data_IF_935257444916
#
_entry.id   IF_935257444916
#
_cell.length_a   1.000
_cell.length_b   1.000
_cell.length_c   1.000
_cell.angle_alpha   90.00
_cell.angle_beta   90.00
_cell.angle_gamma   90.00
#
_symmetry.space_group_name_H-M   'P 1'
#
loop_
_entity.id
_entity.type
_entity.pdbx_description
1 polymer ?
#
# COMPACT_ATOMS: atom_id res chain seq x y z
N UNK A 1 19.13 -12.76 -13.67
CA UNK A 1 20.64 -12.54 -12.75
C UNK A 1 20.79 -13.74 -12.32
N UNK A 2 21.76 -14.66 -13.26
CA UNK A 2 22.45 -15.77 -12.34
C UNK A 2 23.93 -15.35 -11.13
N UNK A 3 23.25 -15.65 -10.25
CA UNK A 3 24.55 -15.66 -9.11
C UNK A 3 25.34 -17.19 -8.87
N UNK A 4 26.35 -17.07 -9.97
CA UNK A 4 27.17 -18.33 -9.23
C UNK A 4 28.22 -18.34 -8.66
N UNK A 5 27.94 -18.65 -7.74
CA UNK A 5 28.82 -19.31 -6.32
C UNK A 5 30.14 -20.22 -6.54
N UNK A 6 31.00 -20.42 -6.53
CA UNK A 6 32.25 -21.29 -7.19
C UNK A 6 32.71 -21.30 -5.67
N UNK A 7 33.20 -22.29 -4.86
CA UNK A 7 34.02 -22.75 -4.27
C UNK A 7 35.23 -23.12 -4.63
N UNK A 8 36.13 -22.21 -5.37
CA UNK A 8 37.37 -22.38 -5.82
C UNK A 8 38.56 -23.47 -5.08
N UNK A 9 38.34 -23.17 -3.69
CA UNK A 9 39.07 -23.67 -2.32
C UNK A 9 38.24 -24.07 -1.36
N UNK A 10 38.76 -24.52 -0.52
CA UNK A 10 37.74 -24.38 1.26
C UNK A 10 37.88 -23.07 1.91
N UNK A 11 38.73 -22.11 1.68
CA UNK A 11 39.19 -21.01 1.57
C UNK A 11 38.38 -20.14 0.97
N UNK A 12 37.74 -20.07 -0.43
CA UNK A 12 37.94 -19.37 -1.32
C UNK A 12 36.34 -19.13 -1.70
N UNK A 13 35.38 -18.53 -1.53
CA UNK A 13 34.08 -18.35 -2.05
C UNK A 13 34.05 -17.34 -2.66
N UNK A 14 33.85 -17.19 -4.68
CA UNK A 14 34.36 -16.23 -5.47
C UNK A 14 32.44 -16.21 -5.87
N UNK A 15 31.90 -14.96 -5.59
CA UNK A 15 30.42 -14.96 -5.71
C UNK A 15 30.79 -13.90 -6.92
N UNK A 16 30.18 -14.60 -7.92
CA UNK A 16 30.18 -14.16 -8.92
C UNK A 16 28.45 -13.26 -9.41
N UNK A 17 28.50 -12.07 -8.80
CA UNK A 17 27.32 -11.62 -9.21
C UNK A 17 27.52 -10.90 -11.27
N UNK A 18 26.51 -11.36 -11.49
CA UNK A 18 26.35 -10.80 -12.87
C UNK A 18 25.74 -9.34 -12.56
N UNK A 19 26.15 -8.34 -13.57
CA UNK A 19 25.61 -6.97 -13.80
C UNK A 19 24.03 -6.89 -13.96
N UNK A 20 23.79 -6.11 -13.05
CA UNK A 20 22.45 -5.79 -13.32
C UNK A 20 21.69 -6.03 -14.54
N UNK A 21 20.41 -6.91 -15.29
CA UNK A 21 19.78 -6.96 -15.78
C UNK A 21 19.07 -5.58 -16.18
N UNK A 22 19.25 -4.82 -16.88
CA UNK A 22 18.41 -3.46 -17.20
C UNK A 22 17.50 -3.68 -18.09
N UNK A 23 16.32 -3.83 -17.47
CA UNK A 23 15.07 -4.26 -17.98
C UNK A 23 14.35 -3.50 -19.29
N UNK A 24 15.23 -3.69 -20.55
CA UNK A 24 14.47 -2.67 -20.96
C UNK A 24 12.70 -2.93 -21.21
N UNK A 25 12.23 -1.47 -21.51
CA UNK A 25 10.44 -1.09 -20.78
C UNK A 25 9.58 -2.35 -20.37
N UNK A 26 9.01 -2.40 -19.31
CA UNK A 26 7.63 -2.62 -19.40
C UNK A 26 7.29 -3.96 -19.44
N UNK A 27 7.88 -4.77 -19.33
CA UNK A 27 7.67 -6.15 -19.07
C UNK A 27 8.09 -6.58 -17.63
N UNK A 28 7.06 -7.26 -16.86
CA UNK A 28 6.81 -7.11 -15.61
C UNK A 28 7.67 -9.07 -15.40
N UNK A 29 8.91 -8.86 -15.36
CA UNK A 29 9.57 -9.69 -15.30
C UNK A 29 10.42 -9.86 -13.52
N UNK A 30 9.81 -11.34 -13.39
CA UNK A 30 9.77 -11.87 -12.06
C UNK A 30 10.98 -10.83 -11.53
N UNK A 31 11.04 -10.95 -10.67
CA UNK A 31 12.40 -10.00 -9.50
C UNK A 31 13.55 -11.36 -9.26
N UNK A 32 15.05 -11.09 -10.13
CA UNK A 32 15.44 -12.00 -9.75
C UNK A 32 15.60 -12.66 -8.08
N UNK A 33 15.87 -13.40 -7.75
CA UNK A 33 15.55 -13.92 -6.38
C UNK A 33 17.10 -14.88 -6.55
N UNK A 34 18.43 -14.62 -5.25
CA UNK A 34 18.85 -15.21 -4.88
C UNK A 34 18.48 -16.39 -4.06
N UNK A 35 18.77 -17.67 -4.13
CA UNK A 35 18.47 -18.59 -3.21
C UNK A 35 19.75 -19.29 -3.34
N UNK A 36 20.38 -19.89 -1.69
CA UNK A 36 21.24 -20.66 -1.49
C UNK A 36 20.81 -22.10 -1.12
N UNK A 37 21.30 -23.45 -2.12
CA UNK A 37 21.07 -24.47 -1.73
C UNK A 37 20.63 -25.00 -0.24
N UNK A 38 20.02 -24.77 0.25
CA UNK A 38 19.96 -25.31 1.89
C UNK A 38 19.69 -27.19 2.13
N UNK A 39 19.76 -27.89 1.04
CA UNK A 39 19.50 -29.24 0.64
C UNK A 39 18.87 -29.21 -0.64
N UNK A 40 19.29 -30.71 -0.65
CA UNK A 40 18.64 -31.42 -2.51
C UNK A 40 17.30 -31.58 -2.45
N UNK A 41 16.25 -30.94 -1.28
CA UNK A 41 14.78 -30.89 -1.92
C UNK A 41 14.05 -30.13 -1.37
N UNK A 42 14.61 -28.90 -1.05
CA UNK A 42 14.09 -27.84 0.10
C UNK A 42 13.70 -26.22 -0.27
N UNK A 43 14.31 -26.46 -1.67
CA UNK A 43 14.12 -24.74 -2.24
C UNK A 43 15.54 -23.95 -1.13
N UNK A 44 16.03 -23.31 -1.69
CA UNK A 44 16.86 -22.43 -1.07
C UNK A 44 16.55 -21.19 -0.15
N UNK A 45 17.53 -20.81 0.36
CA UNK A 45 17.56 -19.82 1.51
C UNK A 45 17.69 -18.70 0.52
N UNK A 46 16.33 -17.91 0.61
CA UNK A 46 16.36 -17.01 0.20
C UNK A 46 17.16 -15.41 0.67
N UNK A 47 18.34 -15.00 -0.02
CA UNK A 47 19.11 -13.92 0.51
C UNK A 47 17.93 -12.61 -0.34
N UNK A 48 17.54 -11.74 0.53
CA UNK A 48 16.07 -10.32 0.26
C UNK A 48 17.17 -9.21 -0.17
N UNK A 49 16.41 -8.54 -1.80
CA UNK A 49 16.97 -7.34 -2.11
C UNK A 49 16.20 -6.53 -1.19
N UNK A 50 17.03 -5.58 -0.94
CA UNK A 50 16.91 -3.75 -0.35
C UNK A 50 15.09 -3.31 -1.47
N UNK A 51 14.09 -3.12 -0.69
CA UNK A 51 13.03 -2.61 -0.87
C UNK A 51 13.34 -1.08 -1.46
N UNK A 52 14.56 -0.34 -1.57
CA UNK A 52 14.89 1.11 -1.31
C UNK A 52 15.60 1.64 -3.13
N UNK A 53 15.77 -0.04 -4.10
CA UNK A 53 16.19 -0.14 -5.09
C UNK A 53 15.25 -0.25 -6.20
N UNK A 54 15.26 0.86 -7.21
CA UNK A 54 14.70 0.68 -8.58
C UNK A 54 14.97 -1.14 -9.23
N UNK A 55 16.54 -1.54 -8.95
CA UNK A 55 16.49 -2.46 -9.27
C UNK A 55 17.47 -3.77 -8.12
N UNK A 56 17.35 -4.78 -8.47
CA UNK A 56 17.60 -5.82 -6.67
C UNK A 56 19.27 -5.82 -7.07
N UNK A 57 20.20 -5.62 -6.64
CA UNK A 57 21.58 -5.67 -6.42
C UNK A 57 21.81 -6.40 -4.77
N UNK A 58 22.55 -7.00 -5.76
CA UNK A 58 23.18 -8.14 -4.28
C UNK A 58 24.43 -6.84 -3.54
N UNK A 59 25.06 -6.30 -4.24
CA UNK A 59 25.77 -5.30 -3.93
C UNK A 59 25.23 -4.10 -2.64
N UNK A 60 23.73 -3.41 -3.01
CA UNK A 60 23.39 -2.90 -1.73
C UNK A 60 23.06 -3.75 -0.62
N UNK A 61 22.73 -4.94 -0.78
CA UNK A 61 22.68 -5.70 0.65
C UNK A 61 23.74 -6.57 1.65
N UNK A 62 25.04 -6.53 0.58
CA UNK A 62 26.46 -6.82 0.91
C UNK A 62 26.88 -5.51 1.62
N UNK A 63 26.82 -3.95 0.81
CA UNK A 63 26.93 -2.80 1.78
C UNK A 63 25.84 -2.88 2.93
N UNK A 64 24.68 -2.73 2.91
CA UNK A 64 24.06 -2.72 4.24
C UNK A 64 24.10 -3.66 5.32
N UNK A 65 24.78 -4.95 4.63
CA UNK A 65 25.55 -5.97 5.67
C UNK A 65 26.64 -5.13 6.36
N UNK A 66 27.61 -4.70 5.90
CA UNK A 66 29.02 -4.47 5.73
C UNK A 66 28.64 -2.70 6.17
N UNK A 67 27.53 -2.18 6.83
CA UNK A 67 27.14 -1.15 7.47
C UNK A 67 26.84 -1.39 8.82
N UNK A 68 26.88 -2.52 9.55
CA UNK A 68 26.79 -3.17 10.90
C UNK A 68 28.07 -3.64 11.36
N UNK A 69 28.73 -2.63 12.60
CA UNK A 69 30.44 -3.13 12.63
C UNK A 69 30.53 -4.16 13.65
N UNK A 70 29.40 -4.79 13.98
CA UNK A 70 29.68 -6.33 14.59
C UNK A 70 29.64 -7.50 13.37
N UNK A 71 28.70 -6.94 12.55
CA UNK A 71 29.47 -7.97 11.17
C UNK A 71 30.76 -8.31 10.76
N UNK A 72 31.59 -7.12 11.00
CA UNK A 72 33.26 -6.84 11.11
C UNK A 72 34.05 -8.18 12.30
N UNK A 73 33.27 -7.62 13.47
CA UNK A 73 33.77 -8.37 14.74
C UNK A 73 33.75 -9.91 14.59
N UNK A 74 32.68 -10.35 13.51
CA UNK A 74 32.05 -12.03 13.29
C UNK A 74 33.43 -12.45 12.22
N UNK A 75 33.26 -11.49 11.18
CA UNK A 75 34.19 -12.16 10.14
C UNK A 75 35.51 -12.14 10.25
N UNK A 76 36.00 -11.49 11.09
CA UNK A 76 37.38 -10.98 11.66
C UNK A 76 37.82 -11.53 12.91
N UNK A 77 37.09 -12.06 13.71
CA UNK A 77 37.16 -12.85 14.94
C UNK A 77 37.94 -14.21 14.01
N UNK A 78 39.41 -13.47 14.88
CA UNK A 78 40.55 -14.68 14.79
C UNK A 78 40.48 -15.59 15.81
N UNK A 79 40.61 -17.09 14.99
CA UNK A 79 40.71 -18.34 15.81
C UNK A 79 41.67 -19.07 16.00
N UNK A 80 42.17 -19.16 16.79
CA UNK A 80 43.66 -20.12 17.47
C UNK A 80 43.64 -21.58 17.03
N UNK A 81 42.77 -22.14 16.29
CA UNK A 81 42.64 -23.46 15.67
C UNK A 81 42.53 -22.92 13.77
N UNK A 82 43.20 -23.65 13.22
CA UNK A 82 43.32 -23.71 12.05
C UNK A 82 42.68 -24.01 10.45
N UNK A 83 41.23 -23.89 11.46
CA UNK A 83 39.66 -23.76 11.11
C UNK A 83 39.31 -22.38 11.37
N UNK A 84 39.59 -21.72 11.13
CA UNK A 84 39.41 -19.76 11.57
C UNK A 84 38.35 -19.16 10.65
N UNK A 85 37.43 -19.84 9.96
CA UNK A 85 36.56 -19.47 9.21
C UNK A 85 35.31 -19.55 9.34
N UNK A 86 34.46 -18.62 9.05
CA UNK A 86 33.09 -18.58 9.73
C UNK A 86 32.50 -19.53 8.56
N UNK A 87 31.43 -20.79 8.91
CA UNK A 87 31.14 -21.37 7.42
C UNK A 87 30.68 -20.75 6.63
N UNK A 88 30.01 -21.10 5.57
CA UNK A 88 29.72 -19.74 4.43
C UNK A 88 27.70 -19.79 4.92
N UNK A 89 27.44 -21.36 5.14
CA UNK A 89 25.96 -21.21 6.17
C UNK A 89 25.60 -19.81 6.77
N UNK A 90 26.64 -20.09 7.72
CA UNK A 90 26.51 -18.75 8.87
C UNK A 90 26.46 -17.45 8.35
N UNK A 91 27.55 -17.39 7.27
CA UNK A 91 27.40 -16.24 6.52
C UNK A 91 26.14 -15.61 6.14
N UNK A 92 25.80 -17.08 5.12
CA UNK A 92 24.51 -16.20 5.17
C UNK A 92 23.19 -16.37 5.81
N UNK A 93 22.85 -16.70 6.46
CA UNK A 93 21.91 -16.44 7.66
C UNK A 93 21.90 -15.15 8.34
N UNK A 94 23.26 -14.65 8.89
CA UNK A 94 23.86 -13.47 9.29
C UNK A 94 23.26 -12.51 8.30
N UNK A 95 23.56 -12.59 6.63
CA UNK A 95 23.35 -11.81 5.95
C UNK A 95 21.72 -11.54 5.22
N UNK A 96 21.19 -12.81 5.33
CA UNK A 96 19.40 -12.66 5.42
C UNK A 96 19.29 -12.06 6.56
N UNK A 97 19.23 -12.67 7.74
CA UNK A 97 18.73 -11.87 9.02
C UNK A 97 18.91 -10.27 9.09
N UNK A 98 19.94 -9.81 8.52
CA UNK A 98 20.56 -8.31 8.29
C UNK A 98 19.79 -7.38 7.23
N UNK A 99 19.28 -8.30 6.14
CA UNK A 99 19.44 -7.58 5.18
C UNK A 99 17.23 -7.53 4.96
N UNK A 100 16.75 -8.54 6.18
CA UNK A 100 15.58 -8.56 7.05
C UNK A 100 15.50 -7.61 7.01
N UNK A 101 15.91 -7.48 8.38
CA UNK A 101 15.89 -6.24 9.16
C UNK A 101 15.89 -4.92 8.73
N UNK A 102 16.79 -4.86 7.57
CA UNK A 102 16.87 -3.44 7.21
C UNK A 102 15.50 -3.39 6.04
N UNK A 103 15.04 -4.20 5.28
CA UNK A 103 13.93 -3.92 5.07
C UNK A 103 12.32 -3.98 5.77
N UNK A 104 12.47 -4.57 6.50
CA UNK A 104 11.57 -4.03 7.89
C UNK A 104 11.54 -2.57 8.20
N UNK A 105 12.86 -2.15 8.76
CA UNK A 105 12.27 -0.40 9.00
C UNK A 105 12.36 0.27 7.40
N UNK A 106 12.60 -0.18 6.23
CA UNK A 106 12.00 0.66 5.13
C UNK A 106 10.86 -0.07 4.87
N UNK A 107 9.94 -0.60 5.44
CA UNK A 107 8.46 -0.71 5.10
C UNK A 107 7.96 -0.22 6.03
N UNK A 108 8.60 0.14 7.61
CA UNK A 108 7.71 0.58 8.29
C UNK A 108 8.10 2.41 8.26
N UNK A 109 9.31 2.87 7.99
CA UNK A 109 8.98 3.91 7.50
C UNK A 109 7.71 4.19 5.98
N UNK A 110 8.16 3.51 5.15
CA UNK A 110 6.71 4.17 4.15
C UNK A 110 5.60 3.81 4.57
N UNK A 111 5.47 2.92 5.73
CA UNK A 111 3.81 2.61 5.74
C UNK A 111 3.96 4.23 6.57
N UNK A 112 4.56 4.29 8.04
CA UNK A 112 4.08 5.38 7.94
C UNK A 112 4.15 6.56 7.93
N UNK A 113 5.14 6.79 6.91
CA UNK A 113 4.44 7.83 5.90
C UNK A 113 3.57 8.10 5.39
N UNK A 114 3.35 7.12 4.67
CA UNK A 114 1.84 7.20 4.11
C UNK A 114 0.85 7.17 5.19
N UNK A 115 0.77 6.64 5.89
CA UNK A 115 -0.28 6.98 7.39
C UNK A 115 -0.77 8.25 7.58
N UNK A 116 0.77 8.93 7.75
CA UNK A 116 1.15 10.58 8.44
C UNK A 116 0.52 11.22 6.98
N UNK A 117 0.90 11.56 6.35
CA UNK A 117 0.91 12.22 5.47
C UNK A 117 0.18 12.17 4.32
N UNK A 118 -0.87 11.45 3.59
CA UNK A 118 -1.04 10.72 2.64
C UNK A 118 -2.54 10.96 3.38
N UNK A 119 -2.96 10.16 4.60
CA UNK A 119 -4.35 10.00 4.70
C UNK A 119 -5.25 11.33 5.06
N UNK A 120 -4.76 12.79 4.90
CA UNK A 120 -5.09 13.25 5.00
C UNK A 120 -5.96 13.96 3.61
N UNK A 121 -5.37 13.51 2.99
CA UNK A 121 -6.43 13.54 1.01
C UNK A 121 -6.34 12.41 0.37
N UNK A 122 -7.14 11.13 1.17
CA UNK A 122 -7.18 10.32 0.23
C UNK A 122 -7.34 9.91 -0.56
N UNK A 123 -5.83 9.12 -1.56
CA UNK A 123 -6.38 9.25 -3.10
C UNK A 123 -6.36 7.86 -3.76
N UNK A 124 -6.78 7.36 -4.87
CA UNK A 124 -6.75 6.21 -5.38
C UNK A 124 -5.31 5.12 -5.09
N UNK A 125 -4.24 6.24 -5.23
CA UNK A 125 -2.96 5.82 -5.61
C UNK A 125 -2.20 5.12 -3.97
N UNK A 126 -2.82 6.03 -3.05
CA UNK A 126 -2.76 5.91 -1.43
C UNK A 126 -3.14 4.46 -1.44
N UNK A 127 -4.44 4.15 -1.57
CA UNK A 127 -4.63 2.47 -1.41
C UNK A 127 -4.04 1.22 -1.99
N UNK A 128 -3.73 1.91 -3.42
CA UNK A 128 -2.86 0.76 -4.15
C UNK A 128 -1.21 0.77 -3.62
N UNK A 129 -1.01 1.68 -2.90
CA UNK A 129 0.56 1.63 -2.11
C UNK A 129 0.27 1.20 -0.94
N UNK A 130 -0.68 1.26 0.06
CA UNK A 130 -1.00 0.67 1.10
C UNK A 130 -1.28 -0.96 0.78
N UNK A 131 -2.10 -1.24 -0.11
CA UNK A 131 -1.91 -2.75 -0.61
C UNK A 131 -0.42 -3.27 -1.47
N UNK A 132 0.04 -2.84 -1.68
CA UNK A 132 1.63 -2.89 -1.96
C UNK A 132 2.12 -3.30 -0.90
N UNK A 133 2.41 -1.97 -0.31
CA UNK A 133 3.00 -2.10 1.10
C UNK A 133 2.64 -3.78 2.52
N UNK A 134 0.96 -3.69 2.59
CA UNK A 134 0.84 -4.91 2.93
C UNK A 134 1.53 -6.38 2.48
N UNK A 135 0.96 -6.55 1.04
CA UNK A 135 1.94 -7.59 0.51
C UNK A 135 3.12 -7.77 0.92
N UNK A 136 4.03 -6.91 0.47
CA UNK A 136 5.73 -6.65 0.78
C UNK A 136 6.07 -6.97 2.19
N UNK A 137 5.16 -6.61 3.11
CA UNK A 137 5.06 -6.85 4.40
C UNK A 137 4.43 -8.29 4.73
N UNK A 138 3.54 -8.87 4.38
CA UNK A 138 3.39 -10.53 4.29
C UNK A 138 4.12 -11.44 3.92
N UNK A 139 5.07 -10.90 2.63
CA UNK A 139 5.59 -11.47 1.54
C UNK A 139 7.48 -11.42 2.92
N UNK A 140 7.15 -11.05 3.41
CA UNK A 140 8.84 -10.28 4.43
C UNK A 140 8.28 -11.42 5.69
N UNK A 141 7.55 -11.47 6.24
CA UNK A 141 7.16 -12.24 7.29
C UNK A 141 7.08 -13.87 7.05
N UNK A 142 6.27 -14.23 5.85
CA UNK A 142 6.73 -15.59 5.48
C UNK A 142 7.78 -16.28 5.37
N UNK A 143 8.98 -15.54 4.74
CA UNK A 143 9.95 -15.96 4.38
C UNK A 143 10.99 -15.65 5.82
N UNK A 144 10.76 -14.85 6.65
CA UNK A 144 11.40 -14.97 7.83
C UNK A 144 11.49 -15.65 8.83
N UNK A 145 9.97 -16.47 8.41
CA UNK A 145 9.32 -17.15 9.73
C UNK A 145 10.08 -18.41 9.08
N UNK A 146 10.07 -18.97 7.65
CA UNK A 146 10.69 -20.11 6.74
C UNK A 146 12.11 -20.10 7.32
N UNK A 147 13.07 -19.25 7.05
CA UNK A 147 14.13 -18.93 7.54
C UNK A 147 14.71 -19.08 8.83
N UNK A 148 13.84 -18.73 9.93
CA UNK A 148 13.36 -18.79 11.68
C UNK A 148 13.61 -20.56 11.77
N UNK A 149 12.38 -21.13 10.99
CA UNK A 149 12.01 -22.33 11.05
C UNK A 149 13.10 -23.35 10.57
N UNK A 150 14.28 -22.98 9.50
CA UNK A 150 15.11 -23.95 9.13
C UNK A 150 16.68 -23.13 9.18
N UNK A 151 16.86 -23.09 10.51
CA UNK A 151 17.88 -22.24 10.69
C UNK A 151 18.50 -23.22 11.43
N UNK A 152 19.76 -23.86 10.27
CA UNK A 152 20.82 -24.58 11.20
C UNK A 152 21.05 -24.71 12.33
N UNK A 153 21.29 -25.76 13.39
CA UNK A 153 21.62 -26.11 14.94
C UNK A 153 23.04 -25.51 14.55
N UNK A 154 23.94 -25.63 14.11
CA UNK A 154 25.49 -25.29 13.36
C UNK A 154 25.69 -24.00 13.55
N UNK A 155 24.79 -22.73 13.03
CA UNK A 155 24.81 -21.54 13.00
C UNK A 155 25.11 -21.39 14.48
N UNK A 156 24.03 -21.87 15.33
CA UNK A 156 23.97 -21.51 16.71
C UNK A 156 25.16 -21.66 17.28
N UNK A 157 25.91 -22.88 17.62
CA UNK A 157 26.75 -23.11 17.89
C UNK A 157 28.08 -22.94 17.52
N UNK A 158 28.17 -22.66 16.51
CA UNK A 158 29.18 -21.84 15.81
C UNK A 158 29.84 -20.53 16.03
N UNK A 159 28.12 -19.28 16.50
CA UNK A 159 28.16 -18.01 16.84
C UNK A 159 28.43 -18.38 18.83
N UNK A 160 27.92 -19.23 19.24
CA UNK A 160 28.04 -19.26 20.30
C UNK A 160 30.15 -19.70 21.24
N UNK A 161 30.36 -20.50 20.55
CA UNK A 161 32.21 -20.72 20.37
C UNK A 161 32.79 -19.93 19.79
N UNK A 162 32.54 -18.58 18.98
CA UNK A 162 32.72 -17.54 18.80
C UNK A 162 32.69 -16.41 20.05
N UNK A 163 31.53 -16.17 20.31
CA UNK A 163 31.20 -15.63 22.06
C UNK A 163 32.66 -15.76 22.89
N UNK A 164 32.70 -17.00 22.92
CA UNK A 164 33.65 -17.46 23.79
C UNK A 164 35.42 -17.09 23.66
N UNK A 165 35.72 -16.89 22.28
CA UNK A 165 36.72 -16.43 21.83
C UNK A 165 36.72 -14.88 21.45
N UNK A 166 35.91 -14.23 21.65
CA UNK A 166 35.63 -12.40 21.23
C UNK A 166 35.68 -11.97 23.00
N UNK A 167 36.39 -10.71 23.52
CA UNK A 167 36.02 -10.02 24.28
C UNK A 167 34.32 -9.75 24.93
N UNK A 168 34.26 -9.57 25.78
CA UNK A 168 32.76 -9.51 26.44
C UNK A 168 32.41 -8.15 26.07
N UNK A 169 33.16 -7.09 25.62
CA UNK A 169 32.48 -6.09 25.11
C UNK A 169 32.27 -6.04 23.61
N UNK A 170 31.99 -6.92 23.02
CA UNK A 170 32.04 -7.12 21.64
C UNK A 170 30.42 -7.52 21.30
N UNK A 171 29.44 -6.82 21.19
CA UNK A 171 28.01 -7.26 20.66
C UNK A 171 28.16 -8.46 19.33
N UNK A 172 27.71 -9.45 19.58
CA UNK A 172 27.39 -10.88 18.40
C UNK A 172 25.57 -10.78 18.76
N UNK A 173 25.38 -10.35 16.85
CA UNK A 173 23.83 -10.95 16.78
C UNK A 173 23.40 -12.22 16.52
N UNK A 174 22.97 -12.40 17.18
CA UNK A 174 22.16 -14.07 16.66
C UNK A 174 21.54 -14.04 16.09
N UNK A 175 21.20 -14.76 14.64
CA UNK A 175 19.83 -15.03 13.70
C UNK A 175 18.41 -15.26 14.54
N UNK A 176 18.72 -16.14 15.28
CA UNK A 176 17.43 -16.55 15.93
C UNK A 176 16.41 -15.29 16.66
N UNK A 177 17.42 -14.46 17.57
CA UNK A 177 16.75 -13.48 18.23
C UNK A 177 16.52 -11.99 16.96
N UNK A 178 17.43 -12.30 16.18
CA UNK A 178 17.36 -11.19 15.05
C UNK A 178 15.78 -11.10 14.01
N UNK A 179 15.74 -12.51 13.98
CA UNK A 179 14.42 -13.15 13.12
C UNK A 179 12.73 -13.29 14.16
N UNK A 180 13.36 -13.42 15.37
CA UNK A 180 11.98 -13.65 16.20
C UNK A 180 11.63 -11.70 16.53
N UNK A 181 12.68 -10.71 16.59
CA UNK A 181 12.33 -9.23 16.97
C UNK A 181 11.61 -8.92 15.16
N UNK A 182 12.16 -9.31 14.20
CA UNK A 182 11.38 -9.20 13.02
C UNK A 182 10.04 -9.29 13.13
N UNK A 183 9.86 -10.73 13.11
CA UNK A 183 8.59 -11.18 13.44
C UNK A 183 7.58 -10.73 14.14
N UNK A 184 7.90 -9.92 15.22
CA UNK A 184 7.20 -9.35 16.20
C UNK A 184 6.70 -7.79 15.80
N UNK A 185 8.21 -7.19 15.60
CA UNK A 185 8.26 -5.87 14.89
C UNK A 185 6.88 -5.64 13.69
N UNK A 186 7.42 -6.82 12.98
CA UNK A 186 6.36 -7.22 11.37
C UNK A 186 4.81 -7.17 11.97
N UNK A 187 4.40 -8.42 12.69
CA UNK A 187 3.23 -8.22 13.54
C UNK A 187 2.47 -6.84 13.92
N UNK A 188 3.55 -6.18 14.54
CA UNK A 188 2.75 -4.83 14.79
C UNK A 188 2.53 -4.22 13.76
N UNK A 189 3.40 -4.47 13.36
CA UNK A 189 3.21 -3.16 11.81
C UNK A 189 2.30 -3.71 11.31
N UNK A 190 2.04 -4.73 10.94
CA UNK A 190 0.59 -5.60 10.04
C UNK A 190 -0.61 -4.62 10.96
N UNK A 191 -0.82 -5.03 12.02
CA UNK A 191 -1.77 -4.43 12.90
C UNK A 191 -2.04 -2.68 12.53
N UNK A 192 -0.64 -2.07 12.98
CA UNK A 192 -0.54 -0.62 12.55
C UNK A 192 -1.46 -0.51 11.29
N UNK A 193 -0.83 -1.60 10.22
CA UNK A 193 -1.28 -1.06 8.59
C UNK A 193 -3.16 -1.40 8.70
N UNK A 194 -2.96 -2.04 9.21
CA UNK A 194 -5.25 -2.69 9.17
C UNK A 194 -5.41 -1.60 9.56
N UNK A 195 -5.13 -1.01 11.12
CA UNK A 195 -6.01 0.59 11.31
C UNK A 195 -5.71 1.42 10.47
N UNK A 196 -4.80 1.97 9.43
CA UNK A 196 -4.02 2.80 9.00
C UNK A 196 -5.39 2.21 7.53
N UNK A 197 -5.83 1.00 7.66
CA UNK A 197 -7.08 1.15 5.98
C UNK A 197 -7.87 1.28 6.58
N UNK A 198 -8.84 1.00 8.23
CA UNK A 198 -9.72 1.50 8.87
C UNK A 198 -9.84 2.50 8.99
N UNK A 199 -8.81 3.28 9.46
CA UNK A 199 -8.97 5.03 9.03
C UNK A 199 -9.11 5.74 7.62
N UNK A 200 -7.95 5.10 6.75
CA UNK A 200 -8.64 5.91 5.51
C UNK A 200 -9.60 5.45 4.47
N UNK A 201 -10.56 4.34 4.68
CA UNK A 201 -12.36 4.08 4.63
C UNK A 201 -12.90 4.76 4.60
N UNK A 202 -12.74 5.15 6.11
CA UNK A 202 -13.59 6.04 6.95
C UNK A 202 -13.22 7.18 6.53
N UNK A 203 -12.36 7.97 6.36
CA UNK A 203 -12.37 9.18 5.93
C UNK A 203 -12.85 9.34 4.09
N UNK A 204 -12.55 8.35 3.46
CA UNK A 204 -13.00 7.62 2.06
C UNK A 204 -14.73 8.54 2.16
N UNK A 205 -15.50 7.45 3.12
CA UNK A 205 -16.52 7.77 3.13
C UNK A 205 -17.15 8.69 3.58
N UNK A 206 -16.27 9.62 4.31
CA UNK A 206 -17.10 10.62 4.69
C UNK A 206 -16.51 12.08 3.82
N UNK A 207 -15.80 11.83 2.73
CA UNK A 207 -15.73 12.66 1.61
C UNK A 207 -16.30 12.47 0.53
N UNK A 208 -17.02 11.23 0.33
CA UNK A 208 -18.15 10.63 -0.09
C UNK A 208 -19.32 11.46 -0.30
N UNK A 209 -19.71 10.57 0.97
CA UNK A 209 -20.78 11.39 1.77
C UNK A 209 -21.22 12.94 1.43
N UNK A 210 -19.87 14.35 1.88
CA UNK A 210 -20.03 15.06 1.53
C UNK A 210 -20.37 15.26 0.36
N UNK A 211 -19.68 14.81 -0.55
CA UNK A 211 -19.54 15.01 -2.46
C UNK A 211 -21.16 14.64 -2.58
N UNK A 212 -21.36 13.66 -1.65
CA UNK A 212 -22.93 13.32 -2.53
C UNK A 212 -24.01 14.18 -1.96
N UNK A 213 -23.84 14.39 -0.86
CA UNK A 213 -24.55 15.80 0.20
C UNK A 213 -24.48 17.17 -1.16
N UNK A 214 -23.93 17.47 -1.15
CA UNK A 214 -23.25 18.72 -2.13
C UNK A 214 -24.23 18.34 -3.32
N UNK A 215 -23.87 17.37 -4.49
CA UNK A 215 -24.46 17.10 -5.81
C UNK A 215 -26.13 16.92 -5.46
N UNK A 216 -26.63 16.75 -4.17
CA UNK A 216 -27.63 16.59 -4.09
C UNK A 216 -28.38 17.69 -3.84
N UNK A 217 -28.00 19.08 -3.04
CA UNK A 217 -27.78 19.77 -3.01
C UNK A 217 -28.12 21.10 -4.37
N UNK A 218 -26.98 20.99 -5.21
CA UNK A 218 -26.93 21.08 -6.34
C UNK A 218 -28.58 20.82 -7.65
N UNK A 219 -28.36 19.79 -7.24
CA UNK A 219 -29.76 18.68 -7.69
C UNK A 219 -31.30 19.35 -7.28
N UNK A 220 -31.23 19.27 -6.20
CA UNK A 220 -32.13 20.17 -5.84
C UNK A 220 -32.72 21.18 -6.09
N UNK A 221 -31.77 22.43 -6.37
CA UNK A 221 -31.51 23.72 -6.75
C UNK A 221 -32.08 23.82 -8.16
N UNK A 222 -31.38 22.89 -8.91
CA UNK A 222 -31.91 22.60 -10.07
C UNK A 222 -33.49 22.34 -10.44
N UNK A 223 -33.77 21.50 -9.73
CA UNK A 223 -34.89 20.80 -9.75
C UNK A 223 -36.47 22.00 -8.99
N UNK A 224 -35.89 22.95 -8.20
CA UNK A 224 -36.65 23.97 -7.67
C UNK A 224 -36.40 25.10 -9.16
N UNK A 225 -35.50 25.46 -9.43
CA UNK A 225 -35.42 26.13 -10.87
C UNK A 225 -35.86 25.46 -12.15
N UNK A 226 -36.49 24.56 -12.39
CA UNK A 226 -36.84 23.56 -13.38
C UNK A 226 -38.54 23.90 -13.20
N UNK A 227 -38.64 23.54 -11.89
CA UNK A 227 -40.23 23.78 -11.76
C UNK A 227 -41.13 25.01 -11.76
N UNK A 228 -39.92 26.21 -11.47
CA UNK A 228 -40.50 27.46 -12.01
C UNK A 228 -40.40 27.72 -13.41
N UNK A 229 -38.97 27.57 -13.94
CA UNK A 229 -38.45 27.95 -15.49
C UNK A 229 -39.90 27.09 -16.50
N UNK A 230 -40.72 25.81 -16.18
CA UNK A 230 -40.65 24.79 -17.73
C UNK A 230 -42.20 25.49 -17.69
N UNK A 231 -43.26 25.61 -16.33
CA UNK A 231 -44.36 25.81 -16.82
C UNK A 231 -44.56 27.65 -17.49
N UNK A 232 -43.72 28.62 -16.98
CA UNK A 232 -43.20 29.78 -17.18
C UNK A 232 -43.01 29.64 -18.84
N UNK A 233 -42.27 29.13 -19.12
CA UNK A 233 -41.60 28.78 -20.17
C UNK A 233 -42.38 28.52 -21.76
N UNK A 234 -43.62 26.97 -20.88
CA UNK A 234 -45.02 26.40 -21.61
C UNK A 234 -45.86 27.66 -21.97
N UNK A 235 -45.77 28.57 -20.69
CA UNK A 235 -47.08 29.58 -21.48
C UNK A 235 -46.69 30.07 -22.51
N UNK A 236 -45.37 31.21 -22.14
CA UNK A 236 -45.01 31.91 -23.40
C UNK A 236 -44.69 31.12 -24.56
N UNK A 237 -44.01 29.59 -24.88
CA UNK A 237 -44.49 29.17 -25.82
C UNK A 237 -45.59 29.09 -26.35
N UNK A 238 -46.92 28.68 -25.90
CA UNK A 238 -48.06 28.83 -26.29
C UNK A 238 -48.49 30.28 -26.55
N UNK A 239 -48.38 31.04 -26.24
CA UNK A 239 -48.75 32.67 -26.52
C UNK A 239 -48.29 33.36 -27.66
N UNK A 240 -46.84 32.33 -27.65
CA UNK A 240 -45.77 33.03 -28.97
C UNK A 240 -46.39 32.44 -29.65
N UNK A 241 -46.58 30.94 -30.13
CA UNK A 241 -47.11 30.35 -30.95
C UNK A 241 -48.22 31.34 -31.80
N UNK A 242 -48.18 31.56 -33.70
CA UNK A 242 -49.27 32.17 -33.78
C UNK A 242 -50.21 31.49 -34.67
N UNK A 243 -51.11 30.66 -33.50
CA UNK A 243 -52.23 29.67 -33.62
C UNK A 243 -53.57 30.57 -33.97
N UNK A 244 -53.78 30.50 -35.67
CA UNK A 244 -55.22 31.18 -36.08
C UNK A 244 -55.99 30.85 -35.17
N UNK A 245 -56.14 30.24 -34.67
CA UNK A 245 -57.48 29.98 -33.86
C UNK A 245 -57.77 31.06 -32.53
N UNK A 246 -56.66 31.25 -32.14
CA UNK A 246 -56.33 32.01 -30.67
C UNK A 246 -56.39 33.99 -31.55
N UNK A 247 -55.75 33.75 -32.44
CA UNK A 247 -55.82 35.07 -33.04
C UNK A 247 -57.04 35.91 -33.80
N UNK A 248 -57.83 34.66 -34.04
CA UNK A 248 -59.01 35.01 -34.94
C UNK A 248 -60.13 35.03 -33.95
N UNK A 249 -60.34 34.75 -32.78
CA UNK A 249 -61.15 34.97 -31.69
C UNK A 249 -60.98 36.44 -30.63
N UNK A 250 -61.76 37.32 -30.43
CA UNK A 250 -61.53 38.06 -29.02
C UNK A 250 -61.52 37.49 -27.87
N UNK A 251 -60.61 36.66 -27.69
CA UNK A 251 -60.00 35.95 -26.52
C UNK A 251 -59.09 37.21 -25.85
N UNK A 252 -59.67 37.88 -24.70
CA UNK A 252 -59.19 38.74 -24.09
C UNK A 252 -57.66 38.58 -23.32
N UNK A 253 -56.90 39.26 -23.21
CA UNK A 253 -55.79 39.26 -21.98
C UNK A 253 -55.80 38.80 -21.24
N UNK A 254 -56.98 38.56 -20.46
CA UNK A 254 -57.76 37.97 -18.97
C UNK A 254 -57.29 36.45 -19.48
N UNK A 255 -57.82 35.56 -20.90
CA UNK A 255 -57.28 33.98 -20.61
C UNK A 255 -56.05 33.71 -20.44
N UNK A 256 -55.22 34.96 -21.46
CA UNK A 256 -53.69 34.37 -21.00
C UNK A 256 -53.01 34.11 -19.22
N UNK A 257 -53.90 35.46 -18.49
CA UNK A 257 -53.58 35.40 -17.09
C UNK A 257 -54.02 34.53 -16.06
N UNK A 258 -55.46 33.71 -16.87
CA UNK A 258 -55.66 32.33 -15.58
C UNK A 258 -55.30 31.51 -16.10
N UNK A 259 -54.84 31.18 -17.60
CA UNK A 259 -53.76 30.21 -18.25
C UNK A 259 -52.73 29.88 -17.15
N UNK A 260 -52.29 30.75 -16.76
CA UNK A 260 -51.43 31.15 -16.23
C UNK A 260 -50.80 30.94 -14.92
N UNK A 261 -51.66 31.69 -14.48
CA UNK A 261 -52.03 31.69 -12.65
C UNK A 261 -52.65 30.00 -12.71
N UNK A 262 -53.50 29.63 -13.29
CA UNK A 262 -53.32 28.11 -12.76
C UNK A 262 -52.36 26.87 -13.36
N UNK A 263 -51.73 27.21 -14.08
CA UNK A 263 -50.75 26.16 -14.55
C UNK A 263 -49.38 26.86 -13.58
N UNK A 264 -49.22 27.83 -12.67
CA UNK A 264 -48.53 28.16 -11.80
C UNK A 264 -48.91 27.56 -10.12
N UNK A 265 -50.05 27.41 -10.09
CA UNK A 265 -50.49 27.00 -8.97
C UNK A 265 -50.95 25.84 -9.07
N UNK A 266 -51.24 25.15 -10.14
CA UNK A 266 -50.79 23.33 -10.02
C UNK A 266 -49.08 23.15 -9.65
N UNK A 267 -48.39 23.61 -10.31
CA UNK A 267 -47.23 23.91 -10.11
C UNK A 267 -46.41 23.76 -9.00
N UNK A 268 -47.02 24.59 -8.02
CA UNK A 268 -46.98 25.02 -6.88
C UNK A 268 -47.66 23.99 -5.56
N UNK A 269 -48.58 23.46 -6.41
CA UNK A 269 -49.34 22.09 -5.62
C UNK A 269 -48.92 21.20 -5.38
N UNK A 270 -47.98 20.77 -7.00
CA UNK A 270 -47.42 19.61 -7.10
C UNK A 270 -46.21 19.58 -6.07
N UNK A 271 -45.39 21.12 -6.24
CA UNK A 271 -44.61 21.33 -5.49
C UNK A 271 -44.45 20.78 -3.92
N UNK A 272 -45.21 21.63 -3.57
CA UNK A 272 -45.66 21.39 -1.89
C UNK A 272 -45.81 19.63 -0.60
N UNK A 273 -46.59 19.28 -2.08
CA UNK A 273 -46.90 17.88 -2.20
C UNK A 273 -46.00 16.97 -2.28
N UNK A 274 -44.81 17.17 -3.24
CA UNK A 274 -43.85 16.86 -3.06
C UNK A 274 -42.88 16.67 -1.76
N UNK A 275 -42.54 18.31 -1.22
CA UNK A 275 -41.90 18.66 -0.77
C UNK A 275 -42.66 17.91 0.76
N UNK A 276 -43.83 18.11 0.95
CA UNK A 276 -44.29 17.23 2.30
C UNK A 276 -44.00 15.42 2.41
N UNK A 277 -44.23 14.93 1.08
CA UNK A 277 -44.22 13.86 1.29
C UNK A 277 -42.68 13.48 1.54
N UNK A 278 -41.67 14.14 1.35
CA UNK A 278 -40.03 14.00 1.45
C UNK A 278 -39.95 14.64 2.99
N UNK A 279 -40.32 15.04 3.74
CA UNK A 279 -40.42 15.30 5.30
C UNK A 279 -41.11 14.38 5.64
N UNK A 280 -41.84 13.59 5.69
CA UNK A 280 -42.84 12.34 6.06
C UNK A 280 -41.54 11.32 6.09
N UNK A 281 -40.94 11.46 5.03
CA UNK A 281 -39.76 10.24 5.02
C UNK A 281 -38.88 10.48 5.74
N UNK A 282 -38.15 11.51 6.17
CA UNK A 282 -36.87 11.82 6.81
C UNK A 282 -37.47 11.53 8.62
N UNK A 283 -38.40 11.74 8.61
CA UNK A 283 -39.05 11.66 10.60
C UNK A 283 -38.72 10.32 10.83
N UNK A 284 -38.99 8.85 10.14
CA UNK A 284 -39.42 7.56 10.08
C UNK A 284 -38.17 6.71 10.20
N UNK A 285 -37.14 7.43 9.58
CA UNK A 285 -35.87 6.72 9.33
C UNK A 285 -34.89 7.27 10.51
#
# INVERSE_FOLDING_TARGET
MRVSCCFLLPKLCLIRVDAPICPAHDILLPRPELRLPVGLNRGGLKVPCLYEGSHPSLFEALQQFFAHPWHFHILFAQRSTDDAHISPETFFHLLASSTWAANLRILDQNIRRLAFDEIQRPNLRTTDDLHRQRRDLTTLLSEVNFLLKWLSPDVKSELTALKDTLPASKYIGYPDVILQDILENGNNLEKFLMDTFTLLLSTISVVDAEATKEQGRRTQMLTKLAFVYVPLSFVTGVFGMNVKEINGSQLSIWTSVVVLCVTGVSALVLFMGYDWLQSRKSTNR
#
